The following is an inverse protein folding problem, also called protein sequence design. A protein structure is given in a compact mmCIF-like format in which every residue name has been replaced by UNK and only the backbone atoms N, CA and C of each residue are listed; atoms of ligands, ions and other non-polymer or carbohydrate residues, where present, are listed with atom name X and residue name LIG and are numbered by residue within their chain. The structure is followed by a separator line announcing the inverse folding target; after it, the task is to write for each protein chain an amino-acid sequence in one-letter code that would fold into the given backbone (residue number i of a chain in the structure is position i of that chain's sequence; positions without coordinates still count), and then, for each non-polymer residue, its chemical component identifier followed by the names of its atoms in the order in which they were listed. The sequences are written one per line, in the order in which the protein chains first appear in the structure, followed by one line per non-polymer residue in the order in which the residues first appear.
data_IF_737023727882
#
_entry.id   IF_737023727882
#
_cell.length_a   1.000
_cell.length_b   1.000
_cell.length_c   1.000
_cell.angle_alpha   90.00
_cell.angle_beta   90.00
_cell.angle_gamma   90.00
#
_symmetry.space_group_name_H-M   'P 1'
#
loop_
_entity.id
_entity.type
_entity.pdbx_description
1 polymer ?
#
# COMPACT_ATOMS: atom_id res chain seq x y z
N UNK A 1 17.00 7.46 5.50
CA UNK A 1 17.08 6.75 4.77
C UNK A 1 15.65 5.97 4.79
N UNK A 2 15.22 5.52 3.34
CA UNK A 2 13.86 4.86 3.64
C UNK A 2 13.84 3.77 3.75
N UNK A 3 13.20 2.66 4.51
CA UNK A 3 13.30 1.09 4.86
C UNK A 3 11.86 0.90 4.06
N UNK A 4 11.78 -0.32 2.96
CA UNK A 4 10.77 -0.66 2.88
C UNK A 4 10.43 -1.64 3.79
N UNK A 5 9.21 -1.64 4.02
CA UNK A 5 8.75 -2.79 5.10
C UNK A 5 9.15 -4.14 4.37
N UNK A 6 9.63 -5.12 5.61
CA UNK A 6 9.73 -6.52 4.62
C UNK A 6 8.57 -7.49 5.01
N UNK A 7 7.81 -7.36 5.57
CA UNK A 7 6.38 -8.40 5.95
C UNK A 7 5.04 -8.09 4.80
N UNK A 8 5.80 -7.82 3.87
CA UNK A 8 4.41 -7.67 2.60
C UNK A 8 3.14 -6.75 3.02
N UNK A 9 3.17 -6.69 3.77
CA UNK A 9 1.68 -5.77 4.17
C UNK A 9 1.84 -4.02 4.13
N UNK A 10 2.91 -3.41 3.70
CA UNK A 10 2.67 -2.20 3.68
C UNK A 10 2.19 -1.88 2.17
N UNK A 11 1.35 -0.88 2.28
CA UNK A 11 0.33 -0.50 0.71
C UNK A 11 1.25 0.89 0.38
N UNK A 12 1.25 0.89 -0.88
CA UNK A 12 2.00 2.03 -1.74
C UNK A 12 1.14 2.61 -2.44
N UNK A 13 1.40 4.21 -2.96
CA UNK A 13 0.71 4.74 -4.25
C UNK A 13 1.73 5.83 -4.46
N UNK A 14 1.24 5.91 -5.74
CA UNK A 14 2.35 7.32 -6.63
C UNK A 14 0.85 7.94 -6.95
N UNK A 15 1.44 9.53 -6.70
CA UNK A 15 0.21 10.39 -6.50
C UNK A 15 1.13 11.62 -7.36
N UNK A 16 0.38 12.55 -8.13
CA UNK A 16 0.92 13.59 -9.15
C UNK A 16 -0.10 14.67 -8.23
N UNK A 17 0.57 15.89 -7.49
CA UNK A 17 -0.25 16.73 -7.18
C UNK A 17 -0.30 17.79 -8.81
N UNK A 18 -1.57 18.91 -8.25
CA UNK A 18 -2.09 19.93 -9.64
C UNK A 18 -0.74 20.65 -9.85
N UNK A 19 -1.00 21.33 -10.42
CA UNK A 19 0.66 21.70 -11.20
C UNK A 19 0.08 23.48 -10.33
N UNK A 20 1.48 23.97 -10.17
CA UNK A 20 1.79 24.91 -9.09
C UNK A 20 1.74 24.77 -7.10
N UNK A 21 1.17 23.42 -7.10
CA UNK A 21 1.30 23.08 -5.03
C UNK A 21 2.79 23.17 -5.30
N UNK A 22 3.46 23.59 -4.04
CA UNK A 22 4.51 23.66 -3.53
C UNK A 22 4.61 22.65 -2.72
N UNK A 23 5.64 22.23 -1.98
CA UNK A 23 5.89 21.30 -0.83
C UNK A 23 5.53 22.58 0.34
N UNK A 24 5.76 23.35 0.51
CA UNK A 24 5.46 24.52 1.50
C UNK A 24 3.91 24.66 1.52
N UNK A 25 2.95 24.63 0.36
CA UNK A 25 1.49 24.88 0.58
C UNK A 25 0.70 23.78 0.64
N UNK A 26 1.58 22.61 0.03
CA UNK A 26 0.97 21.03 0.87
C UNK A 26 1.39 20.55 2.06
N UNK A 27 2.50 20.65 2.80
CA UNK A 27 2.85 20.68 4.39
C UNK A 27 1.91 21.48 4.91
N UNK A 28 1.44 22.56 4.87
CA UNK A 28 0.18 23.81 5.34
C UNK A 28 -0.96 23.27 5.47
N UNK A 29 -1.39 22.89 4.31
CA UNK A 29 -2.75 22.49 3.77
C UNK A 29 -2.99 21.05 3.46
N UNK A 30 -2.10 19.88 3.89
CA UNK A 30 -2.72 19.31 3.76
C UNK A 30 -2.28 17.97 4.54
N UNK A 31 -1.70 18.74 6.00
CA UNK A 31 -1.19 18.09 7.35
C UNK A 31 -2.63 17.31 7.92
N UNK A 32 -2.65 16.41 8.21
CA UNK A 32 -3.10 15.33 9.02
C UNK A 32 -2.56 14.55 10.37
N UNK A 33 -3.61 15.02 11.48
CA UNK A 33 -3.16 14.42 12.80
C UNK A 33 -4.20 13.50 12.98
N UNK A 34 -4.09 12.15 13.59
CA UNK A 34 -5.35 11.39 14.34
C UNK A 34 -4.25 10.42 15.37
N UNK A 35 -5.50 9.33 15.44
CA UNK A 35 -4.68 8.40 17.00
C UNK A 35 -4.88 6.99 16.16
N UNK A 36 -3.85 6.52 16.12
CA UNK A 36 -4.52 5.02 15.93
C UNK A 36 -3.97 3.79 17.45
N UNK A 37 -4.85 3.29 17.18
CA UNK A 37 -5.79 2.37 18.14
C UNK A 37 -4.59 0.86 17.79
N UNK A 38 -4.43 0.10 18.71
CA UNK A 38 -2.97 -0.99 18.54
C UNK A 38 -3.81 -2.38 19.57
N UNK A 39 -4.68 -2.68 19.34
CA UNK A 39 -5.43 -4.08 20.52
C UNK A 39 -4.11 -5.16 19.87
N UNK A 40 -3.40 -6.08 20.39
CA UNK A 40 -2.35 -7.04 20.30
C UNK A 40 -2.10 -7.71 21.31
N UNK A 41 -2.44 -9.31 21.76
CA UNK A 41 -1.59 -10.44 22.79
C UNK A 41 -2.32 -9.06 24.02
N UNK A 42 -3.25 -8.84 24.38
CA UNK A 42 -3.92 -8.38 25.65
C UNK A 42 -3.54 -6.90 26.00
N UNK A 43 -2.59 -6.45 24.97
CA UNK A 43 -1.99 -4.87 25.20
C UNK A 43 -2.80 -4.33 24.52
N UNK A 44 -2.85 -2.66 24.83
CA UNK A 44 -3.93 -1.57 24.40
C UNK A 44 -2.77 -0.56 24.37
N UNK A 45 -2.34 -0.11 22.76
CA UNK A 45 -1.43 1.26 22.83
C UNK A 45 -2.56 2.26 21.89
N UNK A 46 -2.32 3.36 22.21
CA UNK A 46 -2.81 4.87 21.89
C UNK A 46 -1.58 5.17 21.23
N UNK A 47 -0.94 5.65 20.06
CA UNK A 47 -0.66 6.36 19.83
C UNK A 47 -1.17 7.30 18.60
N UNK A 48 -0.68 8.79 18.81
CA UNK A 48 -1.32 9.91 18.04
C UNK A 48 -0.10 9.57 16.40
N UNK A 49 -0.52 10.34 15.80
CA UNK A 49 0.04 10.63 14.70
C UNK A 49 0.09 11.96 14.02
N UNK A 50 1.73 12.63 13.95
CA UNK A 50 1.79 14.00 13.96
C UNK A 50 2.46 14.34 12.47
N UNK A 51 2.81 13.52 12.29
CA UNK A 51 3.50 13.58 10.79
C UNK A 51 3.05 12.57 9.42
N UNK A 52 1.79 13.11 9.10
CA UNK A 52 1.08 12.12 8.35
C UNK A 52 0.31 13.61 7.53
N UNK A 53 0.23 13.10 6.21
CA UNK A 53 -0.11 14.06 5.27
C UNK A 53 -1.81 13.46 4.03
N UNK A 54 -2.83 14.08 4.02
CA UNK A 54 -3.44 13.47 3.49
C UNK A 54 -3.55 13.47 2.08
N UNK A 55 -3.67 12.68 0.93
CA UNK A 55 -3.71 12.57 -0.14
C UNK A 55 -4.91 12.18 -0.89
N UNK A 56 -5.72 13.46 -1.73
CA UNK A 56 -6.68 13.33 -2.51
C UNK A 56 -7.05 12.14 -3.23
N UNK A 57 -7.42 11.41 -3.18
CA UNK A 57 -7.76 10.35 -4.26
C UNK A 57 -7.79 10.69 -5.94
N UNK A 58 -8.33 11.80 -5.67
CA UNK A 58 -8.36 12.37 -7.76
C UNK A 58 -6.56 12.34 -7.75
N UNK A 59 -5.75 12.46 -6.62
CA UNK A 59 -4.25 12.76 -7.27
C UNK A 59 -3.68 11.17 -7.20
N UNK A 60 -4.20 10.29 -7.42
CA UNK A 60 -3.61 8.90 -7.16
C UNK A 60 -3.52 8.70 -8.45
N UNK A 61 -2.33 8.10 -8.91
CA UNK A 61 -2.16 7.75 -10.54
C UNK A 61 -2.31 5.88 -10.68
N UNK A 62 -1.77 5.98 -9.66
CA UNK A 62 -1.66 4.31 -9.09
C UNK A 62 -1.38 3.78 -7.33
N UNK A 63 -2.38 2.38 -6.88
CA UNK A 63 -2.00 2.22 -5.53
C UNK A 63 -2.21 1.04 -5.75
N UNK A 64 -1.58 0.22 -4.31
CA UNK A 64 -1.57 -1.14 -4.58
C UNK A 64 -1.50 -1.60 -3.13
N UNK A 65 -2.62 -1.97 -2.69
CA UNK A 65 -3.44 -2.51 -1.20
C UNK A 65 -2.31 -3.90 -0.84
N UNK A 66 -1.55 -3.84 -0.04
CA UNK A 66 -0.48 -4.88 0.58
C UNK A 66 -1.44 -5.66 2.02
N UNK A 67 -1.74 -6.69 2.14
CA UNK A 67 -2.28 -7.00 3.22
C UNK A 67 -1.50 -8.40 3.42
N UNK A 68 -1.81 -9.35 4.53
CA UNK A 68 -1.23 -10.72 4.74
C UNK A 68 -2.53 -11.27 5.26
N UNK A 69 -3.05 -12.19 4.80
CA UNK A 69 -4.64 -13.22 5.40
C UNK A 69 -4.68 -13.33 6.56
N UNK A 70 -3.78 -13.73 7.15
CA UNK A 70 -3.59 -13.76 8.79
C UNK A 70 -4.48 -12.69 9.40
N UNK A 71 -4.02 -11.63 9.36
CA UNK A 71 -4.44 -10.46 9.91
C UNK A 71 -4.89 -9.44 8.94
N UNK A 72 -5.86 -9.66 7.91
CA UNK A 72 -6.66 -8.99 6.78
C UNK A 72 -7.22 -7.94 7.36
N UNK A 73 -7.52 -6.60 7.72
CA UNK A 73 -8.18 -5.59 8.54
C UNK A 73 -8.65 -4.35 7.68
N UNK A 74 -8.55 -3.26 7.65
CA UNK A 74 -8.89 -2.34 7.16
C UNK A 74 -7.42 -1.92 5.68
N UNK A 75 -8.03 -2.42 4.49
CA UNK A 75 -6.92 -1.50 3.53
C UNK A 75 -6.99 -0.30 3.73
N UNK A 76 -5.52 0.01 3.46
CA UNK A 76 -5.06 1.23 3.08
C UNK A 76 -5.84 2.28 2.36
N UNK A 77 -6.22 1.95 1.24
CA UNK A 77 -6.94 2.77 0.11
C UNK A 77 -8.63 2.15 -0.05
N UNK A 78 -9.38 3.04 -0.22
CA UNK A 78 -10.37 2.63 -0.35
C UNK A 78 -10.91 2.19 -1.71
N UNK A 79 -11.69 1.40 -2.18
CA UNK A 79 -12.14 0.48 -3.38
C UNK A 79 -12.31 1.42 -4.66
N UNK A 80 -12.63 2.94 -4.47
CA UNK A 80 -12.16 3.83 -5.96
C UNK A 80 -10.77 3.71 -6.42
N UNK A 81 -9.99 3.49 -5.22
CA UNK A 81 -8.62 3.63 -5.75
C UNK A 81 -7.87 2.14 -5.95
N UNK A 82 -8.07 1.44 -4.89
CA UNK A 82 -7.81 0.15 -5.35
C UNK A 82 -9.22 -1.03 -4.28
N UNK A 83 -9.60 -1.72 -5.29
CA UNK A 83 -10.57 -2.59 -4.74
C UNK A 83 -10.35 -4.18 -3.84
N UNK A 84 -8.88 -3.89 -4.02
CA UNK A 84 -8.37 -5.40 -3.65
C UNK A 84 -6.99 -5.32 -2.71
N UNK A 85 -6.61 -6.47 -2.40
CA UNK A 85 -4.85 -6.74 -2.29
C UNK A 85 -4.10 -7.43 -2.87
N UNK A 86 -3.42 -7.74 -2.46
CA UNK A 86 -2.14 -8.35 -3.02
C UNK A 86 -0.84 -8.83 -1.64
N UNK A 87 -0.57 -9.86 -1.86
CA UNK A 87 0.82 -10.30 -0.70
C UNK A 87 2.01 -11.06 -1.10
N UNK A 88 2.60 -11.20 -0.48
CA UNK A 88 4.00 -12.25 -0.70
C UNK A 88 4.02 -13.13 0.40
N UNK A 89 3.03 -13.25 1.18
CA UNK A 89 2.47 -13.97 2.69
C UNK A 89 1.36 -14.47 2.81
N UNK A 90 1.04 -15.31 3.31
CA UNK A 90 -0.25 -15.33 3.46
C UNK A 90 -0.49 -15.02 5.10
N UNK A 91 0.95 -15.94 5.98
CA UNK A 91 1.09 -15.81 7.52
C UNK A 91 1.48 -14.29 7.47
N UNK A 92 1.82 -13.61 9.18
CA UNK A 92 2.41 -12.71 9.15
C UNK A 92 3.91 -13.41 9.77
N UNK A 93 4.77 -12.38 9.47
CA UNK A 93 6.13 -13.19 9.38
C UNK A 93 7.14 -14.09 8.96
N UNK A 94 6.03 -14.20 7.74
CA UNK A 94 6.13 -15.81 7.36
C UNK A 94 7.60 -15.96 6.98
N UNK A 95 8.48 -17.21 7.41
CA UNK A 95 9.82 -17.58 7.00
C UNK A 95 10.40 -17.14 5.66
N UNK A 96 9.40 -17.71 5.09
CA UNK A 96 9.62 -18.00 3.72
C UNK A 96 9.33 -16.53 2.59
N UNK A 97 9.02 -15.84 3.43
CA UNK A 97 8.43 -14.44 2.57
C UNK A 97 10.03 -13.76 1.87
N UNK A 98 10.94 -14.39 2.24
CA UNK A 98 12.35 -13.47 1.67
C UNK A 98 12.40 -13.97 0.31
N UNK A 99 12.99 -13.04 -0.51
CA UNK A 99 13.35 -13.71 -2.10
C UNK A 99 11.97 -13.34 -2.84
N UNK A 100 10.64 -13.64 -2.25
CA UNK A 100 8.98 -13.33 -3.24
C UNK A 100 8.70 -11.76 -3.61
N UNK A 101 8.26 -11.43 -4.31
CA UNK A 101 7.51 -10.18 -5.02
C UNK A 101 6.29 -10.74 -5.32
N UNK A 102 5.30 -9.27 -5.96
CA UNK A 102 4.50 -9.30 -6.39
C UNK A 102 4.69 -8.99 -8.27
N UNK A 103 4.28 -8.99 -8.85
CA UNK A 103 4.02 -8.74 -9.96
C UNK A 103 3.05 -8.60 -11.07
N UNK A 104 2.86 -7.53 -11.48
CA UNK A 104 1.61 -6.69 -12.61
C UNK A 104 1.43 -7.63 -14.10
N UNK A 105 0.20 -8.60 -13.71
CA UNK A 105 0.47 -9.19 -14.87
C UNK A 105 0.11 -8.20 -16.15
N UNK A 106 0.26 -9.19 -17.03
CA UNK A 106 0.04 -8.56 -18.37
C UNK A 106 -0.69 -8.92 -19.45
N UNK A 107 -1.58 -8.56 -20.38
CA UNK A 107 -2.55 -9.29 -21.00
C UNK A 107 -1.82 -10.13 -22.09
N UNK A 108 -2.99 -10.82 -23.06
CA UNK A 108 -1.76 -11.36 -24.22
C UNK A 108 -0.86 -10.79 -25.25
N UNK A 109 -1.51 -9.20 -24.86
CA UNK A 109 -0.75 -8.32 -26.01
C UNK A 109 0.41 -7.62 -25.22
N UNK A 110 0.55 -7.91 -24.02
CA UNK A 110 1.90 -7.88 -23.13
C UNK A 110 1.67 -6.54 -22.02
N UNK A 111 0.23 -5.45 -22.43
CA UNK A 111 -0.09 -4.88 -22.27
C UNK A 111 -0.19 -4.60 -20.49
N UNK A 112 -0.25 -3.79 -19.39
CA UNK A 112 0.05 -3.81 -17.97
C UNK A 112 -1.84 -3.91 -18.13
N UNK A 113 -2.31 -5.14 -16.90
CA UNK A 113 -3.09 -4.85 -16.03
C UNK A 113 -3.54 -4.45 -15.60
N UNK A 114 -4.57 -3.43 -15.06
CA UNK A 114 -5.19 -2.49 -14.35
C UNK A 114 -6.61 -2.23 -13.82
N UNK A 115 -6.74 -2.97 -12.55
CA UNK A 115 -8.41 -2.99 -12.88
C UNK A 115 -8.60 -2.16 -11.48
N UNK A 116 -7.97 -1.07 -11.06
CA UNK A 116 -8.01 -0.92 -9.43
C UNK A 116 -8.31 -2.02 -8.28
N UNK A 117 -7.83 -3.10 -8.93
CA UNK A 117 -8.09 -4.46 -7.58
C UNK A 117 -6.56 -5.06 -7.76
N UNK A 118 -6.23 -4.83 -6.30
CA UNK A 118 -4.76 -5.84 -6.51
C UNK A 118 -4.90 -7.15 -6.47
N UNK A 119 -5.77 -8.00 -6.03
CA UNK A 119 -6.11 -8.93 -6.09
C UNK A 119 -6.31 -9.63 -7.66
N UNK A 120 -7.13 -8.81 -8.72
CA UNK A 120 -7.41 -9.40 -9.93
C UNK A 120 -5.80 -8.78 -10.62
N UNK A 121 -5.04 -7.82 -10.08
CA UNK A 121 -4.50 -7.28 -11.23
C UNK A 121 -2.66 -7.91 -11.36
N UNK A 122 -2.54 -8.56 -9.97
CA UNK A 122 -0.93 -9.04 -9.33
C UNK A 122 -0.47 -10.76 -9.65
N UNK A 123 0.38 -11.13 -9.78
CA UNK A 123 0.28 -12.68 -9.75
C UNK A 123 1.60 -12.13 -7.97
N UNK A 124 1.33 -13.68 -7.45
CA UNK A 124 1.91 -13.41 -6.03
C UNK A 124 2.86 -13.63 -5.92
N UNK A 125 4.06 -13.95 -4.71
CA UNK A 125 4.77 -14.61 -4.44
C UNK A 125 5.92 -15.00 -5.79
N UNK A 126 5.98 -14.40 -6.65
CA UNK A 126 6.92 -14.32 -7.82
C UNK A 126 8.22 -14.08 -7.31
N UNK A 127 8.89 -14.77 -7.97
CA UNK A 127 10.40 -14.37 -7.96
C UNK A 127 11.02 -12.81 -8.44
N UNK A 128 11.90 -12.00 -7.76
CA UNK A 128 11.91 -10.75 -8.14
C UNK A 128 12.73 -10.72 -9.55
N UNK A 129 12.29 -9.60 -10.57
CA UNK A 129 13.00 -9.77 -12.01
C UNK A 129 13.28 -7.86 -11.41
N UNK A 130 14.25 -7.53 -12.09
CA UNK A 130 14.66 -6.25 -12.94
C UNK A 130 14.85 -6.63 -14.78
N UNK A 131 13.79 -5.39 -15.27
CA UNK A 131 14.36 -5.62 -16.74
C UNK A 131 14.99 -4.25 -17.09
#
# INVERSE_FOLDING_TARGET
FTSLHNRGYESYAIALPPYGLTSKTFMENHAWEGQRVMDFNGYHFERDITDAYIIPNGWVLDAVNCAVDEDLATLAFNATVDAGYTNVSTIDSDPERFGKSILRKRDADGKIVDTNNSTNDFEICTSPTMR
#
